data_IF_804934426302
#
_entry.id   IF_804934426302
#
_cell.length_a   1.000
_cell.length_b   1.000
_cell.length_c   1.000
_cell.angle_alpha   90.00
_cell.angle_beta   90.00
_cell.angle_gamma   90.00
#
_symmetry.space_group_name_H-M   'P 1'
#
loop_
_entity.id
_entity.type
_entity.pdbx_description
1 polymer ?
#
# COMPACT_ATOMS: atom_id res chain seq x y z
N UNK A 1 2.57 5.87 17.19
CA UNK A 1 3.40 4.69 16.53
C UNK A 1 3.42 5.02 15.04
N UNK A 2 2.62 5.64 14.15
CA UNK A 2 2.61 5.65 12.83
C UNK A 2 3.56 6.34 11.89
N UNK A 3 4.30 7.29 12.64
CA UNK A 3 5.59 8.44 12.02
C UNK A 3 6.69 7.19 12.23
N UNK A 4 6.87 6.60 12.75
CA UNK A 4 8.51 6.23 12.65
C UNK A 4 8.68 4.30 11.58
N UNK A 5 7.26 4.26 10.88
CA UNK A 5 7.56 3.18 10.25
C UNK A 5 7.51 3.52 8.71
N UNK A 6 7.27 4.52 8.45
CA UNK A 6 7.41 5.24 7.15
C UNK A 6 8.94 5.90 6.55
N UNK A 7 9.72 6.19 7.59
CA UNK A 7 11.31 6.07 7.38
C UNK A 7 11.73 5.36 7.22
N UNK A 8 11.95 3.72 7.52
CA UNK A 8 12.52 2.63 7.31
C UNK A 8 12.36 1.92 6.08
N UNK A 9 11.18 2.45 5.56
CA UNK A 9 10.91 1.96 3.96
C UNK A 9 11.13 3.05 3.29
N UNK A 10 11.27 3.89 3.34
CA UNK A 10 11.91 5.07 2.24
C UNK A 10 13.21 4.78 1.71
N UNK A 11 13.81 4.30 3.14
CA UNK A 11 15.54 4.11 3.20
C UNK A 11 15.41 3.10 2.78
N UNK A 12 15.04 1.58 2.82
CA UNK A 12 14.71 0.54 2.01
C UNK A 12 14.48 0.57 0.52
N UNK A 13 13.62 1.58 0.33
CA UNK A 13 13.54 1.68 -1.32
C UNK A 13 14.68 2.40 -1.79
N UNK A 14 15.50 3.35 -1.17
CA UNK A 14 16.55 4.15 -1.86
C UNK A 14 17.72 3.47 -2.13
N UNK A 15 17.33 2.40 -1.05
CA UNK A 15 18.99 1.28 -1.09
C UNK A 15 18.33 0.40 -2.39
N UNK A 16 18.13 -0.17 -2.86
CA UNK A 16 17.67 -0.70 -4.15
C UNK A 16 17.89 0.16 -5.09
N UNK A 17 17.91 1.41 -5.17
CA UNK A 17 17.71 1.98 -5.98
C UNK A 17 18.85 2.21 -6.95
N UNK A 18 20.12 2.05 -5.90
CA UNK A 18 21.63 2.62 -6.15
C UNK A 18 22.22 1.34 -7.25
N UNK A 19 21.92 0.35 -7.46
CA UNK A 19 22.55 -0.81 -8.42
C UNK A 19 22.27 -1.49 -9.58
N UNK A 20 20.86 -1.10 -9.65
CA UNK A 20 19.53 -1.86 -10.41
C UNK A 20 19.67 -0.81 -12.25
N UNK A 21 20.08 -1.25 -13.36
CA UNK A 21 20.02 -0.32 -14.74
C UNK A 21 18.51 0.03 -14.77
N UNK A 22 17.99 1.14 -15.80
CA UNK A 22 17.19 1.26 -16.57
C UNK A 22 16.02 0.42 -16.44
N UNK A 23 15.96 -1.26 -17.03
CA UNK A 23 15.12 -2.27 -17.53
C UNK A 23 14.79 -2.62 -16.11
N UNK A 24 15.45 -2.92 -15.00
CA UNK A 24 15.31 -3.51 -13.60
C UNK A 24 14.52 -1.91 -12.80
N UNK A 25 14.72 -1.26 -12.68
CA UNK A 25 14.04 0.13 -11.86
C UNK A 25 12.41 0.07 -12.61
N UNK A 26 11.89 0.14 -14.46
CA UNK A 26 11.02 -0.42 -14.72
C UNK A 26 9.94 -1.35 -14.47
N UNK A 27 10.73 -2.54 -14.18
CA UNK A 27 10.11 -3.70 -13.61
C UNK A 27 9.72 -3.47 -12.46
N UNK A 28 10.53 -3.16 -11.74
CA UNK A 28 10.06 -3.20 -9.95
C UNK A 28 9.25 -2.26 -9.96
N UNK A 29 8.91 -0.93 -10.38
CA UNK A 29 8.61 -0.17 -10.70
C UNK A 29 6.70 -0.26 -11.15
N UNK A 30 6.63 -1.36 -11.68
CA UNK A 30 5.34 -1.95 -11.90
C UNK A 30 4.73 -2.98 -11.22
N UNK A 31 6.18 -4.01 -11.08
CA UNK A 31 5.30 -4.94 -10.22
C UNK A 31 5.17 -3.98 -8.43
N UNK A 32 5.86 -3.00 -8.42
CA UNK A 32 5.04 -2.65 -7.08
C UNK A 32 3.59 -1.95 -7.26
N UNK A 33 3.46 -1.44 -8.37
CA UNK A 33 1.78 -1.07 -9.15
C UNK A 33 1.09 -1.91 -8.81
N UNK A 34 1.40 -2.87 -9.51
CA UNK A 34 0.49 -4.53 -9.51
C UNK A 34 -0.07 -5.00 -8.40
N UNK A 35 0.66 -5.44 -7.61
CA UNK A 35 1.28 -5.71 -5.58
C UNK A 35 -0.25 -4.65 -4.89
N UNK A 36 -0.12 -3.21 -5.82
CA UNK A 36 -0.90 -2.10 -5.17
C UNK A 36 -2.29 -2.95 -5.54
N UNK A 37 -3.06 -3.55 -6.84
CA UNK A 37 -3.92 -3.93 -7.47
C UNK A 37 -4.23 -4.96 -6.18
N UNK A 38 -3.42 -6.26 -6.25
CA UNK A 38 -3.17 -7.44 -5.15
C UNK A 38 -3.77 -6.33 -3.72
N UNK A 39 -3.43 -6.04 -3.55
CA UNK A 39 -3.23 -5.19 -2.23
C UNK A 39 -5.03 -4.82 -1.89
N UNK A 40 -5.49 -4.23 -2.54
CA UNK A 40 -7.41 -3.70 -3.02
C UNK A 40 -7.86 -4.96 -2.86
N UNK A 41 -7.92 -5.59 -3.95
CA UNK A 41 -8.25 -6.81 -4.27
C UNK A 41 -8.65 -7.72 -2.93
N UNK A 42 -7.33 -8.26 -2.31
CA UNK A 42 -7.10 -8.94 -1.18
C UNK A 42 -7.16 -8.59 -0.08
N UNK A 43 -7.20 -7.82 0.05
CA UNK A 43 -7.39 -6.72 2.04
C UNK A 43 -8.45 -5.78 1.62
N UNK A 44 -8.89 -5.09 0.83
CA UNK A 44 -9.56 -3.98 1.04
C UNK A 44 -10.80 -4.32 1.01
N UNK A 45 -11.34 -4.74 -0.60
CA UNK A 45 -12.46 -5.49 -1.26
C UNK A 45 -13.32 -6.32 0.21
N UNK A 46 -12.25 -7.18 0.58
CA UNK A 46 -13.08 -8.42 1.51
C UNK A 46 -13.37 -7.48 3.37
N UNK A 47 -12.47 -6.74 3.44
CA UNK A 47 -12.71 -5.49 4.87
C UNK A 47 -14.13 -4.74 4.39
N UNK A 48 -14.09 -4.28 3.06
CA UNK A 48 -15.31 -3.77 2.64
C UNK A 48 -16.79 -4.51 2.83
N UNK A 49 -16.54 -5.67 1.93
CA UNK A 49 -17.51 -6.06 1.96
C UNK A 49 -18.14 -6.76 3.65
N UNK A 50 -17.39 -7.23 4.50
CA UNK A 50 -17.58 -7.60 5.78
C UNK A 50 -18.24 -6.31 6.72
N UNK A 51 -18.16 -4.47 6.28
CA UNK A 51 -18.54 -3.63 6.60
C UNK A 51 -19.88 -3.73 6.21
N UNK A 52 -19.94 -3.91 5.10
CA UNK A 52 -21.20 -3.40 4.35
C UNK A 52 -22.77 -3.80 4.98
N UNK A 53 -22.89 -5.01 5.10
CA UNK A 53 -23.92 -5.41 6.16
C UNK A 53 -24.30 -4.54 7.97
N UNK A 54 -23.41 -3.96 8.06
CA UNK A 54 -23.59 -3.49 9.49
C UNK A 54 -24.37 -2.30 9.51
N UNK A 55 -25.08 -2.12 10.21
CA UNK A 55 -26.04 -1.07 10.88
C UNK A 55 -25.41 0.14 12.05
N UNK A 56 -25.69 1.35 11.84
CA UNK A 56 -24.99 2.22 12.68
C UNK A 56 -26.10 1.97 13.31
N UNK A 57 -25.58 2.17 14.96
CA UNK A 57 -25.87 2.66 16.28
C UNK A 57 -26.52 1.10 16.41
N UNK A 58 -26.49 -0.44 16.17
CA UNK A 58 -26.57 -1.68 16.35
C UNK A 58 -25.72 -1.82 17.77
N UNK A 59 -26.07 -2.42 18.80
CA UNK A 59 -24.76 -2.91 19.85
C UNK A 59 -23.75 -3.29 19.38
N UNK A 60 -23.02 -4.64 18.81
CA UNK A 60 -22.21 -4.61 18.07
C UNK A 60 -21.61 -4.03 16.81
N UNK A 61 -22.04 -3.03 16.50
CA UNK A 61 -21.29 -1.96 15.62
C UNK A 61 -20.45 -1.15 15.40
N UNK A 62 -20.23 -0.80 16.51
CA UNK A 62 -19.05 0.01 17.58
C UNK A 62 -17.70 -0.45 17.66
N UNK A 63 -17.86 -1.79 17.72
CA UNK A 63 -16.43 -2.54 18.02
C UNK A 63 -15.87 -3.52 16.39
N UNK A 64 -17.13 -3.85 15.74
CA UNK A 64 -16.58 -3.91 14.16
C UNK A 64 -16.12 -3.01 13.52
N UNK A 65 -17.08 -1.78 13.75
CA UNK A 65 -16.15 -0.54 13.13
C UNK A 65 -14.59 -0.49 13.72
N UNK A 66 -14.18 -0.11 15.07
CA UNK A 66 -13.04 0.31 15.39
C UNK A 66 -12.24 -1.09 15.13
N UNK A 67 -12.48 -2.41 14.81
CA UNK A 67 -11.52 -3.16 14.23
C UNK A 67 -11.22 -3.07 12.83
N UNK A 68 -13.03 -2.89 11.81
CA UNK A 68 -12.41 -2.56 10.59
C UNK A 68 -11.48 -1.55 10.31
N UNK A 69 -11.55 -0.08 10.87
CA UNK A 69 -10.64 0.85 10.93
C UNK A 69 -9.14 0.67 11.13
N UNK A 70 -8.69 -0.29 12.02
CA UNK A 70 -7.59 -0.72 11.87
C UNK A 70 -6.86 -1.33 11.07
N UNK A 71 -7.54 -2.37 10.66
CA UNK A 71 -7.67 -3.47 9.33
C UNK A 71 -7.26 -2.14 8.18
N UNK A 72 -8.24 -1.56 8.12
CA UNK A 72 -8.40 -0.61 6.44
C UNK A 72 -7.27 -0.04 6.18
N UNK A 73 -7.07 1.02 7.65
CA UNK A 73 -5.56 1.55 7.92
C UNK A 73 -4.35 1.19 7.14
N UNK A 74 -3.90 -0.08 8.08
CA UNK A 74 -3.62 -0.96 8.10
C UNK A 74 -3.31 -1.12 6.32
N UNK A 75 -3.88 -1.60 5.43
CA UNK A 75 -3.94 -1.67 4.39
C UNK A 75 -4.22 -0.86 3.25
N UNK A 76 -4.39 0.10 3.93
CA UNK A 76 -4.01 1.60 2.51
C UNK A 76 -2.92 2.40 2.88
N UNK A 77 -2.18 2.33 4.25
CA UNK A 77 -0.52 2.46 4.31
C UNK A 77 0.14 1.44 3.51
N UNK A 78 0.10 0.27 3.10
CA UNK A 78 0.51 -0.68 2.16
C UNK A 78 0.42 -0.61 0.70
N UNK A 79 -0.87 0.29 0.51
CA UNK A 79 -1.29 0.78 -0.75
C UNK A 79 -0.48 1.74 -1.30
N UNK A 80 -0.72 2.89 -0.42
CA UNK A 80 0.25 3.97 -0.29
C UNK A 80 1.87 3.90 -0.41
N UNK A 81 2.21 3.16 0.49
CA UNK A 81 3.67 2.86 -0.07
C UNK A 81 4.41 1.92 -1.27
N UNK A 82 3.16 1.34 -1.88
CA UNK A 82 3.38 0.19 -3.15
C UNK A 82 3.48 1.72 -4.22
N UNK A 83 2.14 2.30 -4.46
CA UNK A 83 1.76 3.06 -4.91
C UNK A 83 3.58 4.61 -4.96
N UNK A 84 3.68 4.92 -4.30
CA UNK A 84 4.77 6.01 -4.01
C UNK A 84 6.02 5.48 -4.71
N UNK A 85 6.02 4.20 -4.27
CA UNK A 85 7.39 3.10 -4.81
C UNK A 85 7.40 2.87 -6.12
N UNK A 86 6.07 2.44 -6.73
CA UNK A 86 5.73 2.17 -8.31
C UNK A 86 6.47 3.82 -9.26
N UNK A 87 5.57 4.89 -8.33
CA UNK A 87 6.14 6.26 -9.04
C UNK A 87 7.41 6.72 -8.86
N UNK A 88 7.88 6.42 -7.86
CA UNK A 88 9.59 6.54 -8.08
C UNK A 88 9.89 6.12 -9.29
N UNK A 89 9.95 4.73 -9.04
CA UNK A 89 11.15 3.90 -9.57
C UNK A 89 10.77 3.84 -11.08
N UNK A 90 9.46 4.31 -11.62
CA UNK A 90 9.00 4.54 -13.10
C UNK A 90 9.46 5.75 -13.25
N UNK A 91 9.77 6.56 -12.79
CA UNK A 91 9.73 8.14 -12.71
C UNK A 91 11.69 8.54 -12.93
N UNK A 92 12.38 7.51 -12.03
CA UNK A 92 13.50 7.16 -12.22
C UNK A 92 13.79 6.56 -13.69
N UNK A 93 13.35 5.09 -13.94
CA UNK A 93 13.35 4.69 -15.30
C UNK A 93 13.16 5.30 -16.30
N UNK A 94 11.77 6.61 -16.42
CA UNK A 94 11.82 7.44 -17.00
C UNK A 94 13.02 8.11 -17.49
N UNK A 95 13.12 8.57 -16.59
CA UNK A 95 14.80 9.80 -16.66
C UNK A 95 16.09 9.57 -17.17
N UNK A 96 16.64 8.11 -17.04
CA UNK A 96 17.34 8.03 -17.60
C UNK A 96 17.51 6.73 -18.84
N UNK A 97 16.21 6.73 -19.71
CA UNK A 97 16.02 6.11 -20.72
C UNK A 97 16.00 6.95 -21.81
#
# INVERSE_FOLDING_TARGET
>A
MGVLALGSLAVLILAVVGDVGEPGLAVAGALLGLAGLVVTGAGNVPLNDRLAPLVPGAPDTEGEWTAYLTAWTRWNHLRTVAALGSSVLLALAAARS
#
